data_IF_759663290806
#
_entry.id   IF_759663290806
#
_cell.length_a   1.000
_cell.length_b   1.000
_cell.length_c   1.000
_cell.angle_alpha   90.00
_cell.angle_beta   90.00
_cell.angle_gamma   90.00
#
_symmetry.space_group_name_H-M   'P 1'
#
loop_
_entity.id
_entity.type
_entity.pdbx_description
1 polymer ?
#
# COMPACT_ATOMS: atom_id res chain seq x y z
N UNK A 1 10.11 -18.05 -11.72
CA UNK A 1 10.14 -19.41 -11.14
C UNK A 1 9.69 -19.47 -9.63
N UNK A 2 8.23 -20.09 -9.11
CA UNK A 2 8.31 -20.06 -7.21
C UNK A 2 8.95 -21.22 -7.11
N UNK A 3 9.71 -21.55 -6.11
CA UNK A 3 9.82 -22.38 -5.15
C UNK A 3 9.09 -22.74 -4.56
N UNK A 4 8.58 -24.14 -4.98
CA UNK A 4 6.72 -24.94 -4.14
C UNK A 4 6.65 -25.03 -2.96
N UNK A 5 7.94 -25.77 -2.74
CA UNK A 5 7.98 -26.34 -1.08
C UNK A 5 8.38 -24.94 0.06
N UNK A 6 8.83 -24.15 -1.01
CA UNK A 6 9.21 -23.03 0.35
C UNK A 6 7.86 -22.25 0.23
N UNK A 7 7.55 -22.06 -0.48
CA UNK A 7 6.36 -21.31 -0.64
C UNK A 7 5.21 -21.73 0.11
N UNK A 8 4.74 -23.32 0.02
CA UNK A 8 4.04 -23.44 1.11
C UNK A 8 4.56 -23.78 2.60
N UNK A 9 5.74 -24.25 2.46
CA UNK A 9 5.92 -24.05 3.95
C UNK A 9 5.89 -22.63 4.39
N UNK A 10 6.50 -21.24 3.85
CA UNK A 10 6.19 -19.41 4.76
C UNK A 10 5.06 -19.81 4.73
N UNK A 11 3.91 -20.07 4.02
CA UNK A 11 2.23 -19.85 3.92
C UNK A 11 1.92 -20.66 5.29
N UNK A 12 2.50 -21.75 5.61
CA UNK A 12 2.08 -22.58 7.09
C UNK A 12 2.37 -21.58 7.72
N UNK A 13 3.38 -20.94 7.83
CA UNK A 13 3.76 -20.09 9.20
C UNK A 13 2.53 -18.87 9.26
N UNK A 14 1.70 -18.60 8.27
CA UNK A 14 0.77 -17.13 8.01
C UNK A 14 -0.39 -17.57 8.63
N UNK A 15 -0.57 -17.69 9.60
CA UNK A 15 -1.77 -17.86 9.94
C UNK A 15 -3.01 -16.77 10.18
N UNK A 16 -4.29 -17.13 9.91
CA UNK A 16 -5.19 -16.49 9.48
C UNK A 16 -5.70 -15.55 10.67
N UNK A 17 -5.42 -14.07 10.74
CA UNK A 17 -5.62 -13.53 12.15
C UNK A 17 -7.51 -13.15 11.98
N UNK A 18 -8.15 -13.66 13.12
CA UNK A 18 -9.18 -13.79 13.11
C UNK A 18 -9.76 -12.14 13.78
N UNK A 19 -9.16 -11.06 13.75
CA UNK A 19 -9.28 -9.77 14.60
C UNK A 19 -10.55 -9.36 13.92
N UNK A 20 -11.33 -9.01 15.18
CA UNK A 20 -12.57 -8.23 14.41
C UNK A 20 -11.92 -6.48 14.55
N UNK A 21 -11.62 -5.99 13.16
CA UNK A 21 -11.67 -4.67 12.84
C UNK A 21 -12.30 -4.30 12.56
N UNK A 22 -12.39 -2.31 12.66
CA UNK A 22 -13.36 -1.91 11.91
C UNK A 22 -12.96 -1.02 10.67
N UNK A 23 -13.43 -2.03 9.72
CA UNK A 23 -13.21 -2.00 8.41
C UNK A 23 -13.19 -0.47 7.41
N UNK A 24 -14.15 0.27 8.21
CA UNK A 24 -14.20 1.89 7.50
C UNK A 24 -13.26 2.66 8.18
N UNK A 25 -12.62 2.16 9.09
CA UNK A 25 -11.26 2.69 9.20
C UNK A 25 -9.79 2.37 8.76
N UNK A 26 -8.63 3.16 8.52
CA UNK A 26 -7.16 3.03 7.91
C UNK A 26 -6.74 2.12 9.80
N UNK A 27 -6.05 1.38 9.24
CA UNK A 27 -4.93 0.18 10.50
C UNK A 27 -4.61 1.92 11.33
N UNK A 28 -3.38 2.60 10.61
CA UNK A 28 -3.52 3.39 11.44
C UNK A 28 -3.36 4.96 10.61
N UNK A 29 -3.15 6.37 11.08
CA UNK A 29 -2.51 7.90 10.67
C UNK A 29 -1.90 8.35 11.83
N UNK A 30 -0.72 8.44 11.52
CA UNK A 30 0.12 9.68 12.03
C UNK A 30 0.63 10.47 11.39
N UNK A 31 1.59 11.90 12.05
CA UNK A 31 2.30 12.64 11.37
C UNK A 31 2.88 12.79 12.25
N UNK A 32 4.82 12.65 10.96
CA UNK A 32 5.88 12.54 11.68
C UNK A 32 6.92 13.71 10.58
N UNK A 33 8.24 13.31 11.17
CA UNK A 33 8.85 14.68 10.35
C UNK A 33 10.06 13.81 8.95
N UNK A 34 9.63 13.78 8.10
CA UNK A 34 10.25 13.34 6.61
C UNK A 34 10.96 13.90 5.98
N UNK A 35 11.78 13.25 5.07
CA UNK A 35 12.66 14.60 4.03
C UNK A 35 12.01 13.79 2.45
N UNK A 36 10.95 13.79 2.38
CA UNK A 36 10.99 13.08 0.91
C UNK A 36 11.07 14.52 -0.09
N UNK A 37 11.16 15.84 0.40
CA UNK A 37 11.74 16.94 -0.54
C UNK A 37 12.87 17.19 -0.29
N UNK A 38 13.88 16.57 0.23
CA UNK A 38 15.08 16.89 1.05
C UNK A 38 15.39 17.45 2.17
N UNK A 39 14.43 17.95 3.14
CA UNK A 39 14.58 18.82 4.19
C UNK A 39 13.98 18.31 4.94
N UNK A 40 14.08 18.16 6.44
CA UNK A 40 12.38 17.52 7.41
C UNK A 40 11.23 18.71 7.13
N UNK A 41 9.90 17.69 6.72
CA UNK A 41 8.70 18.40 7.09
C UNK A 41 7.87 17.52 7.54
N UNK A 42 7.01 18.06 8.44
CA UNK A 42 5.30 17.12 8.46
C UNK A 42 4.70 16.19 7.80
N UNK A 43 5.00 15.33 7.75
CA UNK A 43 4.27 14.43 6.65
C UNK A 43 3.38 13.59 7.10
N UNK A 44 1.82 13.68 6.61
CA UNK A 44 0.86 12.67 7.03
C UNK A 44 0.71 11.00 6.67
N UNK A 45 0.88 10.15 7.50
CA UNK A 45 1.35 8.81 7.07
C UNK A 45 0.15 8.21 7.13
N UNK A 46 -0.37 7.23 6.26
CA UNK A 46 -1.40 6.52 6.52
C UNK A 46 -1.57 5.33 6.11
N UNK A 47 -2.06 4.00 6.94
CA UNK A 47 -1.89 2.66 6.37
C UNK A 47 -3.37 2.28 5.90
N UNK A 48 -3.75 2.28 4.87
CA UNK A 48 -4.99 1.67 4.32
C UNK A 48 -5.37 0.25 4.80
N UNK A 49 -6.53 0.19 5.38
CA UNK A 49 -6.80 -1.41 5.69
C UNK A 49 -7.46 -1.78 4.00
N UNK A 50 -6.31 -3.19 3.92
CA UNK A 50 -7.00 -3.65 2.72
C UNK A 50 -7.71 -5.02 2.53
N UNK A 51 -7.87 -5.60 1.50
CA UNK A 51 -7.84 -7.69 1.15
C UNK A 51 -6.64 -7.81 1.27
N UNK A 52 -5.34 -7.17 1.30
CA UNK A 52 -3.94 -7.36 1.03
C UNK A 52 -3.40 -7.59 0.15
N UNK A 53 -1.85 -7.66 -0.25
CA UNK A 53 -1.37 -7.82 -1.32
C UNK A 53 -1.39 -9.25 -1.96
N UNK A 54 -1.61 -9.19 -3.09
CA UNK A 54 -1.62 -10.79 -4.15
C UNK A 54 -0.91 -11.49 -3.80
N UNK A 55 0.44 -10.74 -3.58
CA UNK A 55 1.65 -12.19 -3.50
C UNK A 55 1.26 -13.00 -2.35
N UNK A 56 0.63 -12.25 -1.21
CA UNK A 56 0.49 -12.84 -0.06
C UNK A 56 -0.33 -14.08 -0.47
N UNK A 57 -1.71 -13.55 -0.98
CA UNK A 57 -2.75 -14.42 -1.07
C UNK A 57 -2.48 -15.91 -2.25
N UNK A 58 -1.42 -15.62 -2.80
CA UNK A 58 -0.43 -16.92 -3.85
C UNK A 58 0.31 -17.65 -2.93
N UNK A 59 1.35 -17.06 -2.65
CA UNK A 59 2.59 -17.28 -1.80
C UNK A 59 2.94 -16.82 -0.44
N UNK A 60 3.15 -15.82 -0.86
CA UNK A 60 3.73 -14.58 0.43
C UNK A 60 5.27 -14.37 0.50
N UNK A 61 5.82 -13.25 1.05
CA UNK A 61 7.48 -12.77 1.52
C UNK A 61 7.78 -13.53 2.44
N UNK A 62 8.83 -14.40 2.74
CA UNK A 62 9.09 -14.86 3.78
C UNK A 62 9.33 -13.75 5.23
N UNK A 63 9.72 -12.85 5.32
CA UNK A 63 9.93 -11.98 6.32
C UNK A 63 8.71 -11.34 5.99
N UNK A 64 7.57 -11.18 5.22
CA UNK A 64 6.34 -9.96 5.38
C UNK A 64 5.30 -10.22 6.32
N UNK A 65 5.17 -8.88 7.78
CA UNK A 65 4.35 -9.51 8.54
C UNK A 65 3.40 -8.42 8.19
N UNK A 66 2.94 -7.57 7.29
CA UNK A 66 1.53 -7.07 6.81
C UNK A 66 0.25 -7.84 6.88
N UNK A 67 0.34 -9.15 6.50
CA UNK A 67 -0.98 -9.92 6.55
C UNK A 67 -1.99 -9.86 7.50
N UNK A 68 -1.17 -9.35 8.60
CA UNK A 68 -1.51 -8.93 10.33
C UNK A 68 -2.91 -7.83 10.15
N UNK A 69 -2.88 -7.46 9.15
CA UNK A 69 -3.49 -5.96 8.96
C UNK A 69 -4.30 -6.26 7.87
N UNK A 70 -4.93 -6.86 7.25
CA UNK A 70 -5.62 -7.37 6.72
C UNK A 70 -6.84 -7.35 6.56
N UNK A 71 -8.09 -7.38 5.69
CA UNK A 71 -9.42 -7.92 6.10
C UNK A 71 -10.32 -8.28 4.67
N UNK A 72 -10.38 -9.09 4.99
CA UNK A 72 -11.13 -10.08 3.68
C UNK A 72 -12.70 -9.70 3.19
N UNK A 73 -12.89 -8.97 4.52
CA UNK A 73 -14.59 -8.45 4.37
C UNK A 73 -14.53 -6.82 3.50
N UNK A 74 -13.13 -6.33 3.22
CA UNK A 74 -13.03 -4.60 3.23
C UNK A 74 -13.91 -4.88 1.44
N UNK A 75 -14.68 -3.82 1.07
CA UNK A 75 -15.42 -3.32 -0.12
C UNK A 75 -14.93 -1.95 -0.57
N UNK A 76 -14.98 -1.63 -1.79
CA UNK A 76 -14.61 -0.54 -1.88
C UNK A 76 -14.92 0.74 -1.66
N UNK A 77 -16.01 0.71 -1.18
CA UNK A 77 -16.81 1.98 -0.04
C UNK A 77 -16.41 1.96 1.39
N UNK A 78 -15.76 1.06 1.74
CA UNK A 78 -15.16 1.16 3.37
C UNK A 78 -13.58 1.95 3.15
N UNK A 79 -13.15 1.44 1.85
CA UNK A 79 -12.15 2.38 1.03
C UNK A 79 -11.78 4.07 0.87
N UNK A 80 -12.96 3.78 0.40
CA UNK A 80 -13.64 5.60 -0.08
C UNK A 80 -13.75 5.92 1.36
N UNK A 81 -14.41 5.63 2.37
CA UNK A 81 -14.84 5.74 3.68
C UNK A 81 -12.97 6.23 4.81
N UNK A 82 -12.13 5.28 4.27
CA UNK A 82 -11.04 5.18 4.93
C UNK A 82 -10.53 6.79 4.30
N UNK A 83 -10.94 6.83 3.17
CA UNK A 83 -9.77 8.41 2.28
C UNK A 83 -10.66 9.36 3.04
N UNK A 84 -11.73 9.55 3.46
CA UNK A 84 -11.96 10.55 4.04
C UNK A 84 -12.05 10.87 5.52
N UNK A 85 -12.07 9.42 5.51
CA UNK A 85 -10.91 9.72 7.49
C UNK A 85 -9.85 10.27 7.27
N UNK A 86 -8.92 9.54 6.27
CA UNK A 86 -7.72 10.37 6.37
C UNK A 86 -7.55 11.98 6.05
N UNK A 87 -8.55 12.53 4.51
CA UNK A 87 -8.71 13.56 4.19
C UNK A 87 -8.61 15.01 5.35
N UNK A 88 -10.11 14.29 6.19
CA UNK A 88 -10.39 14.84 7.76
C UNK A 88 -8.87 15.55 8.29
N UNK A 89 -8.84 14.31 8.50
CA UNK A 89 -6.69 13.99 9.55
C UNK A 89 -5.83 15.00 8.89
N UNK A 90 -5.54 15.50 7.56
CA UNK A 90 -4.61 16.09 6.88
C UNK A 90 -4.15 17.27 7.45
N UNK A 91 -5.43 17.81 8.22
CA UNK A 91 -5.30 19.57 8.80
C UNK A 91 -4.20 20.64 7.80
N UNK A 92 -3.41 20.84 8.32
CA UNK A 92 -1.97 21.70 7.61
C UNK A 92 -0.94 20.85 6.32
N UNK A 93 -1.26 19.71 6.74
CA UNK A 93 -0.35 18.98 6.35
C UNK A 93 -0.50 18.28 4.74
N UNK A 94 1.08 19.15 3.87
CA UNK A 94 0.58 18.56 2.37
C UNK A 94 1.41 17.41 1.39
N UNK A 95 2.25 16.81 2.19
CA UNK A 95 3.35 15.47 2.34
C UNK A 95 2.36 14.60 2.63
N UNK A 96 1.92 13.19 1.87
CA UNK A 96 1.65 11.97 2.80
C UNK A 96 1.85 11.00 2.01
N UNK A 97 2.10 10.38 3.01
CA UNK A 97 2.65 8.54 2.33
C UNK A 97 1.70 7.68 2.70
N UNK A 98 1.27 7.01 1.75
CA UNK A 98 0.25 5.96 1.41
C UNK A 98 0.75 4.57 1.52
N UNK A 99 0.57 3.77 2.87
CA UNK A 99 0.92 2.20 2.36
C UNK A 99 -0.41 1.78 2.54
N UNK A 100 -0.40 0.18 2.11
CA UNK A 100 -1.13 -0.78 2.16
C UNK A 100 -0.45 -1.78 3.05
N UNK A 101 -1.23 -3.11 3.19
CA UNK A 101 -0.70 -4.27 3.74
C UNK A 101 -0.09 -5.07 1.85
N UNK A 102 0.02 -4.35 1.19
CA UNK A 102 0.59 -4.76 0.01
C UNK A 102 0.79 -3.86 -1.53
N UNK A 103 0.06 -3.29 -2.18
CA UNK A 103 0.18 -2.45 -3.24
C UNK A 103 -0.90 -1.82 -3.87
N UNK A 104 -0.45 -0.16 -3.68
CA UNK A 104 -1.55 0.38 -3.99
C UNK A 104 -1.86 0.92 -5.51
N UNK A 105 -1.42 0.54 -5.97
CA UNK A 105 -1.67 0.40 -7.55
C UNK A 105 -1.99 -0.89 -8.22
N UNK A 106 -2.10 -1.92 -7.18
CA UNK A 106 -3.17 -3.40 -7.27
C UNK A 106 -4.43 -3.04 -7.79
N UNK A 107 -4.71 -3.21 -9.29
CA UNK A 107 -6.24 -3.11 -9.08
C UNK A 107 -6.98 -3.79 -8.02
N UNK A 108 -6.66 -5.06 -7.76
CA UNK A 108 -7.42 -6.24 -6.96
C UNK A 108 -7.15 -5.38 -4.98
N UNK A 109 -6.47 -4.91 -5.00
CA UNK A 109 -6.33 -4.92 -3.37
C UNK A 109 -6.95 -3.18 -3.36
N UNK A 110 -6.85 -1.66 -4.15
CA UNK A 110 -7.32 -0.80 -4.40
C UNK A 110 -8.00 -0.59 -6.02
N UNK A 111 -9.19 -1.15 -5.96
CA UNK A 111 -10.11 -1.17 -7.22
C UNK A 111 -9.34 0.62 -7.52
N UNK A 112 -9.54 0.51 -9.31
CA UNK A 112 -9.43 1.70 -9.82
C UNK A 112 -10.07 2.96 -9.49
N UNK A 113 -11.44 2.91 -9.29
CA UNK A 113 -12.71 3.59 -8.81
C UNK A 113 -12.19 4.35 -7.58
N UNK A 114 -11.64 3.33 -6.60
CA UNK A 114 -10.93 3.81 -5.01
C UNK A 114 -10.15 4.77 -5.33
N UNK A 115 -8.95 4.50 -6.43
CA UNK A 115 -7.80 5.79 -6.55
C UNK A 115 -8.08 6.96 -7.47
N UNK A 116 -9.41 6.69 -8.14
CA UNK A 116 -9.91 7.57 -8.74
C UNK A 116 -10.55 8.60 -7.98
N UNK A 117 -11.12 8.41 -6.69
CA UNK A 117 -11.70 8.92 -5.64
C UNK A 117 -10.71 9.64 -4.85
N UNK A 118 -9.80 8.80 -4.43
CA UNK A 118 -9.09 9.11 -3.72
C UNK A 118 -7.86 10.44 -4.43
N UNK A 119 -7.42 10.37 -5.61
CA UNK A 119 -6.79 10.93 -6.72
C UNK A 119 -7.75 12.41 -5.91
N UNK A 120 -8.81 12.65 -6.67
CA UNK A 120 -9.95 13.27 -6.41
C UNK A 120 -10.06 14.32 -4.94
N UNK A 121 -10.38 13.61 -4.31
CA UNK A 121 -10.09 14.52 -2.95
C UNK A 121 -8.87 15.02 -2.48
N UNK A 122 -7.52 14.40 -3.09
CA UNK A 122 -6.37 15.01 -2.37
C UNK A 122 -5.13 15.87 -3.56
N UNK A 123 -6.01 15.80 -5.12
CA UNK A 123 -5.40 16.78 -5.56
C UNK A 123 -5.05 18.37 -5.11
N UNK A 124 -5.94 18.75 -4.70
CA UNK A 124 -6.15 20.57 -3.83
C UNK A 124 -5.39 20.37 -2.73
N UNK A 125 -5.23 19.30 -1.68
CA UNK A 125 -4.43 19.59 -0.29
C UNK A 125 -2.91 19.16 -0.64
N UNK A 126 -2.62 17.72 -1.57
CA UNK A 126 -1.64 17.21 -1.19
C UNK A 126 -0.57 17.89 -2.34
N UNK A 127 0.52 18.37 -1.66
CA UNK A 127 1.78 18.73 -2.99
C UNK A 127 2.68 17.61 -3.25
N UNK A 128 2.65 16.72 -2.44
CA UNK A 128 3.26 15.44 -2.36
C UNK A 128 3.42 14.56 -2.10
N UNK A 129 2.95 13.35 -3.08
CA UNK A 129 2.11 11.98 -2.37
C UNK A 129 3.26 11.07 -2.70
N UNK A 130 3.62 10.60 -1.95
CA UNK A 130 4.29 8.75 -1.54
C UNK A 130 3.12 8.03 -1.71
N UNK A 131 3.15 7.04 -2.47
CA UNK A 131 2.84 5.42 -2.40
C UNK A 131 3.43 4.10 -2.21
N UNK A 132 3.21 2.72 -2.00
CA UNK A 132 3.97 1.87 -2.12
C UNK A 132 3.24 1.11 -3.12
N UNK A 133 4.04 0.28 -3.76
CA UNK A 133 3.75 -0.54 -5.15
C UNK A 133 4.83 -1.78 -5.18
N UNK A 134 4.31 -2.63 -5.61
CA UNK A 134 5.31 -3.89 -6.53
C UNK A 134 5.20 -3.21 -7.94
N UNK A 135 6.30 -3.90 -8.53
CA UNK A 135 6.45 -3.23 -9.38
C UNK A 135 5.95 -3.54 -11.31
N UNK A 136 4.89 -4.87 -11.05
CA UNK A 136 4.51 -5.08 -12.04
C UNK A 136 3.05 -4.10 -12.03
N UNK A 137 2.63 -3.66 -11.35
CA UNK A 137 1.55 -2.93 -11.12
C UNK A 137 1.96 -1.35 -11.45
N UNK A 138 3.10 -0.93 -11.27
CA UNK A 138 3.90 0.41 -12.20
C UNK A 138 3.39 0.60 -13.44
N UNK A 139 2.65 0.82 -14.19
CA UNK A 139 2.33 0.87 -15.48
C UNK A 139 2.01 2.19 -15.88
N UNK A 140 2.05 2.28 -17.12
CA UNK A 140 1.67 3.71 -17.89
C UNK A 140 -0.24 3.97 -17.60
N UNK A 141 -0.57 3.18 -17.85
CA UNK A 141 -2.19 3.38 -17.87
C UNK A 141 -2.27 3.41 -15.25
N UNK A 142 -1.91 2.98 -15.22
CA UNK A 142 -1.96 3.17 -13.41
C UNK A 142 -1.29 4.26 -13.00
N UNK A 143 -0.64 4.73 -13.44
CA UNK A 143 0.24 6.39 -13.73
C UNK A 143 -0.28 7.59 -14.22
N UNK A 144 -1.03 7.25 -15.01
CA UNK A 144 -1.58 8.50 -15.77
C UNK A 144 -2.88 9.28 -15.40
N UNK A 145 -3.21 8.81 -13.79
CA UNK A 145 -4.69 9.30 -13.51
C UNK A 145 -3.96 11.00 -12.54
N UNK A 146 -2.54 10.11 -11.93
CA UNK A 146 -2.09 11.35 -11.17
C UNK A 146 -0.99 12.06 -11.82
N UNK A 147 -0.86 12.17 -12.71
CA UNK A 147 -0.41 12.31 -14.32
C UNK A 147 -1.24 14.24 -14.51
N UNK A 148 -2.48 13.29 -14.79
CA UNK A 148 -3.68 14.25 -15.33
C UNK A 148 -3.90 14.89 -14.22
N UNK A 149 -4.12 14.79 -12.59
CA UNK A 149 -4.25 15.75 -11.48
C UNK A 149 -2.68 16.74 -10.99
N UNK A 150 -1.96 16.36 -12.07
CA UNK A 150 -0.70 17.52 -11.51
C UNK A 150 0.04 16.60 -10.29
N UNK A 151 -0.31 15.58 -9.25
CA UNK A 151 -0.05 15.46 -8.21
C UNK A 151 1.30 14.46 -8.56
N UNK A 152 2.35 15.28 -7.41
CA UNK A 152 3.90 14.96 -7.75
C UNK A 152 4.15 13.36 -6.97
N UNK A 153 4.01 12.60 -7.50
CA UNK A 153 3.75 11.19 -6.79
C UNK A 153 5.47 10.86 -7.19
N UNK A 154 5.88 9.81 -5.81
CA UNK A 154 6.66 8.90 -5.88
C UNK A 154 6.12 7.54 -5.28
N UNK A 155 6.82 6.57 -5.77
CA UNK A 155 6.32 4.97 -5.23
C UNK A 155 7.55 4.71 -4.82
N UNK A 156 7.27 3.75 -3.79
CA UNK A 156 8.23 3.28 -2.60
C UNK A 156 7.86 1.35 -3.44
N UNK A 157 9.03 0.81 -3.59
CA UNK A 157 8.80 0.00 -4.26
C UNK A 157 9.67 -1.56 -3.35
N UNK A 158 9.31 -2.37 -2.95
CA UNK A 158 10.13 -3.49 -2.37
C UNK A 158 11.21 -4.13 -2.72
N UNK A 159 12.81 -3.52 -3.10
CA UNK A 159 13.28 -4.64 -4.04
C UNK A 159 13.46 -5.79 -3.22
N UNK A 160 13.99 -5.39 -1.86
CA UNK A 160 14.47 -6.61 -1.19
C UNK A 160 16.27 -7.19 -1.09
N UNK A 161 16.36 -7.33 -2.46
CA UNK A 161 17.97 -7.72 -2.87
C UNK A 161 17.85 -7.97 -4.33
N UNK A 162 19.09 -7.64 -4.42
CA UNK A 162 19.72 -7.17 -6.24
C UNK A 162 19.75 -8.71 -6.60
N UNK A 163 19.79 -10.03 -5.73
CA UNK A 163 20.49 -10.91 -5.71
C UNK A 163 18.96 -12.33 -6.14
N UNK A 164 19.03 -12.85 -7.23
CA UNK A 164 17.89 -13.83 -7.95
C UNK A 164 18.11 -14.88 -7.15
N UNK A 165 19.04 -15.47 -6.50
CA UNK A 165 18.93 -16.16 -5.90
C UNK A 165 18.46 -15.67 -4.11
N UNK A 166 18.96 -14.88 -3.63
CA UNK A 166 18.45 -14.63 -2.56
C UNK A 166 16.79 -14.34 -2.49
N UNK A 167 16.55 -13.01 -3.57
CA UNK A 167 15.01 -13.02 -3.96
C UNK A 167 14.20 -14.62 -3.97
N UNK A 168 14.70 -15.25 -4.81
CA UNK A 168 14.32 -17.10 -4.73
C UNK A 168 13.99 -18.01 -3.65
N UNK A 169 14.92 -18.19 -2.87
CA UNK A 169 15.31 -18.99 -2.19
C UNK A 169 15.62 -18.00 -0.46
N UNK A 170 15.40 -17.18 -0.16
CA UNK A 170 15.38 -16.71 1.24
C UNK A 170 14.02 -15.30 1.25
N UNK A 171 13.60 -14.82 0.16
CA UNK A 171 12.40 -13.82 0.10
C UNK A 171 11.25 -14.21 -0.06
N UNK A 172 11.47 -15.19 -1.28
CA UNK A 172 9.63 -15.55 -1.72
C UNK A 172 9.87 -14.69 -2.39
N UNK A 173 10.18 -13.78 -3.06
CA UNK A 173 9.33 -12.30 -4.26
C UNK A 173 9.27 -12.64 -5.09
N UNK A 174 8.29 -12.63 -5.91
CA UNK A 174 8.33 -12.85 -7.36
C UNK A 174 8.35 -11.57 -8.00
#
# INVERSE_FOLDING_TARGET
>A
MVVRDYSLYIKSLMHENNRKNDVDKPVSIWKELDRLRGSPEKTMVCIFRTTGCAWYKFTACSMCGYFNDTSPEIVDENLMRQVDTLYDSLNDTKVLKIFTSGSFLDPNEVHPAVRDYFIDRMKDKVDKLLVESRTEYIKHETLQPFKKAKMDLRIAIGLESADDYIMKYSVNKG
#
